data_IF_666243320343
#
_entry.id   IF_666243320343
#
_cell.length_a   1.000
_cell.length_b   1.000
_cell.length_c   1.000
_cell.angle_alpha   90.00
_cell.angle_beta   90.00
_cell.angle_gamma   90.00
#
_symmetry.space_group_name_H-M   'P 1'
#
loop_
_entity.id
_entity.type
_entity.pdbx_description
1 polymer ?
#
# COMPACT_ATOMS: atom_id res chain seq x y z
N UNK A 1 14.36 -24.71 -17.73
CA UNK A 1 15.34 -23.27 -18.20
C UNK A 1 13.92 -21.91 -17.20
N UNK A 2 14.25 -21.84 -16.16
CA UNK A 2 13.53 -21.09 -15.19
C UNK A 2 13.60 -19.63 -15.92
N UNK A 3 12.95 -19.03 -16.21
CA UNK A 3 12.82 -17.50 -16.34
C UNK A 3 13.66 -17.04 -14.98
N UNK A 4 14.97 -16.09 -14.87
CA UNK A 4 15.40 -15.55 -14.26
C UNK A 4 14.49 -14.45 -13.83
N UNK A 5 14.04 -14.27 -12.81
CA UNK A 5 13.13 -12.93 -12.19
C UNK A 5 14.38 -12.67 -11.87
N UNK A 6 14.43 -11.38 -12.49
CA UNK A 6 15.59 -10.56 -11.83
C UNK A 6 15.52 -9.65 -10.72
N UNK A 7 14.27 -9.84 -10.17
CA UNK A 7 13.92 -9.51 -8.57
C UNK A 7 14.00 -10.46 -8.09
N UNK A 8 15.00 -10.78 -6.82
CA UNK A 8 14.53 -11.61 -5.85
C UNK A 8 12.98 -12.03 -4.90
N UNK A 9 12.87 -12.94 -4.82
CA UNK A 9 11.57 -12.98 -3.57
C UNK A 9 12.03 -11.96 -2.13
N UNK A 10 13.14 -11.91 -1.84
CA UNK A 10 13.86 -10.85 -0.96
C UNK A 10 13.83 -9.46 -1.49
N UNK A 11 14.23 -8.90 -2.77
CA UNK A 11 13.37 -7.56 -3.10
C UNK A 11 12.23 -7.39 -3.36
N UNK A 12 11.35 -8.26 -3.70
CA UNK A 12 9.62 -7.79 -3.34
C UNK A 12 9.35 -7.90 -2.13
N UNK A 13 9.46 -8.71 -1.21
CA UNK A 13 9.26 -8.60 0.27
C UNK A 13 10.07 -6.81 0.65
N UNK A 14 11.02 -6.62 0.59
CA UNK A 14 11.86 -5.54 0.83
C UNK A 14 10.78 -4.44 0.28
N UNK A 15 10.45 -4.68 -1.02
CA UNK A 15 9.95 -3.33 -1.67
C UNK A 15 8.62 -3.14 -0.73
N UNK A 16 8.05 -4.21 -0.88
CA UNK A 16 6.20 -4.50 -0.20
C UNK A 16 6.50 -3.58 1.64
N UNK A 17 7.61 -4.12 1.99
CA UNK A 17 7.66 -3.32 3.49
C UNK A 17 8.09 -1.68 3.54
N UNK A 18 8.52 -1.57 2.33
CA UNK A 18 8.68 -0.01 2.19
C UNK A 18 7.55 0.64 1.59
N UNK A 19 7.07 0.10 0.78
CA UNK A 19 5.83 0.34 0.58
C UNK A 19 4.31 0.87 1.79
N UNK A 20 4.54 -0.51 2.49
CA UNK A 20 3.64 -0.31 3.93
C UNK A 20 4.15 0.10 4.68
N UNK A 21 5.72 1.14 5.44
CA UNK A 21 5.58 1.73 5.67
C UNK A 21 5.87 3.82 5.02
N UNK A 22 5.75 3.60 4.04
CA UNK A 22 5.20 4.72 3.26
C UNK A 22 3.47 5.18 3.22
N UNK A 23 2.70 3.80 2.95
CA UNK A 23 1.26 4.16 3.11
C UNK A 23 1.21 4.69 4.62
N UNK A 24 1.44 4.02 5.58
CA UNK A 24 1.49 4.20 7.08
C UNK A 24 1.50 5.74 7.29
N UNK A 25 2.68 5.84 6.97
CA UNK A 25 3.20 7.65 6.98
C UNK A 25 2.07 8.57 6.33
N UNK A 26 1.56 7.99 5.00
CA UNK A 26 1.09 8.65 4.15
C UNK A 26 -0.88 8.85 5.03
N UNK A 27 -0.97 7.65 5.57
CA UNK A 27 -1.86 7.88 6.54
C UNK A 27 -2.19 8.98 7.53
N UNK A 28 -1.03 8.45 8.10
CA UNK A 28 -0.58 9.86 9.45
C UNK A 28 -0.73 11.25 8.90
N UNK A 29 -0.04 11.55 7.32
CA UNK A 29 -0.07 13.20 6.92
C UNK A 29 -1.51 13.24 6.60
N UNK A 30 -2.34 12.71 6.09
CA UNK A 30 -3.77 12.63 5.81
C UNK A 30 -5.07 12.74 7.39
N UNK A 31 -4.27 11.88 8.04
CA UNK A 31 -5.06 12.49 8.99
C UNK A 31 -4.63 13.64 9.83
N UNK A 32 -3.48 13.78 9.63
CA UNK A 32 -2.65 15.23 10.27
C UNK A 32 -4.03 16.76 9.17
N UNK A 33 -4.22 16.23 8.45
CA UNK A 33 -4.56 17.30 7.48
C UNK A 33 -6.08 17.06 7.40
N UNK A 34 -6.95 16.08 7.97
CA UNK A 34 -8.27 16.37 8.46
C UNK A 34 -8.04 17.17 9.91
N UNK A 35 -7.43 16.69 10.52
CA UNK A 35 -7.29 17.96 12.16
C UNK A 35 -7.12 19.48 11.70
N UNK A 36 -6.08 19.58 10.73
CA UNK A 36 -6.14 20.92 10.26
C UNK A 36 -7.55 21.40 9.62
N UNK A 37 -7.98 20.70 8.46
CA UNK A 37 -9.22 20.81 8.01
C UNK A 37 -10.53 21.35 8.84
N UNK A 38 -10.71 20.48 9.47
CA UNK A 38 -11.80 20.76 11.11
C UNK A 38 -11.81 21.89 12.08
N UNK A 39 -10.04 22.31 11.76
CA UNK A 39 -9.73 23.51 13.05
C UNK A 39 -9.63 24.63 11.94
N UNK A 40 -9.42 24.94 10.77
CA UNK A 40 -9.82 25.99 9.85
C UNK A 40 -11.63 26.14 9.64
N UNK A 41 -12.40 24.94 9.53
CA UNK A 41 -13.16 24.88 9.39
C UNK A 41 -14.34 24.96 10.70
N UNK A 42 -13.48 25.40 12.02
CA UNK A 42 -14.28 26.00 13.44
C UNK A 42 -13.87 27.07 13.39
N UNK A 43 -13.21 27.79 12.42
CA UNK A 43 -13.00 29.40 12.69
C UNK A 43 -13.35 30.29 11.49
N UNK A 44 -13.94 29.67 10.54
CA UNK A 44 -14.79 30.63 9.72
C UNK A 44 -16.15 29.86 9.38
N UNK A 45 -17.61 30.53 9.24
CA UNK A 45 -18.76 29.97 9.36
C UNK A 45 -19.11 31.10 7.75
N UNK A 46 -19.83 30.19 6.84
CA UNK A 46 -20.68 30.66 6.04
C UNK A 46 -20.02 29.41 4.69
N UNK A 47 -20.36 30.14 3.44
CA UNK A 47 -20.58 29.56 2.11
C UNK A 47 -19.43 29.15 1.34
N UNK A 48 -18.00 29.91 1.78
CA UNK A 48 -16.68 29.53 1.91
C UNK A 48 -16.49 28.48 2.71
N UNK A 49 -16.78 28.28 3.72
CA UNK A 49 -16.11 27.14 4.39
C UNK A 49 -16.78 25.81 4.23
N UNK A 50 -18.09 25.73 4.10
CA UNK A 50 -19.10 24.70 3.36
C UNK A 50 -18.24 24.09 2.14
N UNK A 51 -18.10 24.96 0.59
CA UNK A 51 -17.38 24.93 -0.21
C UNK A 51 -16.23 23.65 -0.51
N UNK A 52 -15.04 24.39 1.02
CA UNK A 52 -13.81 23.74 1.05
C UNK A 52 -14.03 22.09 1.75
N UNK A 53 -14.85 22.31 3.14
CA UNK A 53 -15.15 21.16 3.68
C UNK A 53 -15.61 20.17 2.34
N UNK A 54 -16.74 20.50 1.51
CA UNK A 54 -17.27 19.12 0.63
C UNK A 54 -15.82 18.81 -0.56
N UNK A 55 -15.41 19.99 -0.58
CA UNK A 55 -14.25 19.63 -1.81
C UNK A 55 -13.10 19.02 -1.25
N UNK A 56 -12.57 18.64 0.62
CA UNK A 56 -12.24 18.32 0.89
C UNK A 56 -12.46 16.59 1.56
N UNK A 57 -13.65 16.37 1.80
CA UNK A 57 -14.24 15.38 1.60
C UNK A 57 -14.09 14.17 1.15
N UNK A 58 -14.26 15.03 -0.46
CA UNK A 58 -14.10 14.31 -1.82
C UNK A 58 -13.00 13.91 -1.95
N UNK A 59 -11.99 14.72 -1.29
CA UNK A 59 -10.65 14.25 -1.36
C UNK A 59 -10.42 12.80 -0.28
N UNK A 60 -10.37 13.30 0.72
CA UNK A 60 -10.49 12.47 1.98
C UNK A 60 -10.80 11.02 1.67
N UNK A 61 -11.75 10.81 0.88
CA UNK A 61 -12.26 9.94 -0.16
C UNK A 61 -11.55 8.85 -0.81
N UNK A 62 -10.96 10.03 -1.60
CA UNK A 62 -9.39 9.59 -2.55
C UNK A 62 -8.50 8.77 -2.55
N UNK A 63 -8.58 9.76 -0.74
CA UNK A 63 -6.77 9.20 -0.10
C UNK A 63 -7.42 8.02 0.24
N UNK A 64 -8.46 7.72 1.40
CA UNK A 64 -8.95 6.61 1.66
C UNK A 64 -8.59 5.32 0.56
N UNK A 65 -9.56 5.66 -0.49
CA UNK A 65 -9.37 4.44 -2.03
C UNK A 65 -7.58 4.53 -2.50
N UNK A 66 -6.88 5.23 -2.33
CA UNK A 66 -5.37 5.26 -2.55
C UNK A 66 -4.57 4.33 -1.35
N UNK A 67 -4.86 4.49 -0.69
CA UNK A 67 -3.85 3.59 0.75
C UNK A 67 -4.58 2.19 1.10
N UNK A 68 -5.79 1.88 0.26
CA UNK A 68 -6.53 0.57 0.17
C UNK A 68 -5.88 0.30 -1.10
N UNK A 69 -6.07 0.82 -2.06
CA UNK A 69 -5.43 0.21 -3.58
C UNK A 69 -3.31 -0.04 -2.92
N UNK A 70 -2.48 0.76 -2.02
CA UNK A 70 -1.68 0.47 -2.01
C UNK A 70 -1.29 -1.13 -1.31
N UNK A 71 -2.58 -1.08 -0.05
CA UNK A 71 -2.52 -2.50 0.61
C UNK A 71 -2.88 -3.36 0.20
N UNK A 72 -3.56 -3.52 -1.25
CA UNK A 72 -4.20 -4.66 -2.23
C UNK A 72 -3.11 -5.32 -2.92
N UNK A 73 -2.21 -4.02 -3.19
CA UNK A 73 -0.49 -4.13 -4.08
C UNK A 73 0.43 -4.81 -3.40
N UNK A 74 0.64 -4.45 -1.89
CA UNK A 74 1.43 -5.13 -0.89
C UNK A 74 1.17 -6.66 -0.38
N UNK A 75 -0.42 -6.81 -0.89
CA UNK A 75 -1.03 -8.31 -0.58
C UNK A 75 -0.54 -8.76 -1.52
N UNK A 76 -0.68 -8.27 -2.91
CA UNK A 76 -0.64 -9.18 -3.95
C UNK A 76 1.14 -9.23 -4.48
N UNK A 77 2.09 -8.48 -4.01
CA UNK A 77 3.14 -8.56 -3.79
C UNK A 77 3.53 -9.70 -2.69
N UNK A 78 2.59 -10.06 -1.67
CA UNK A 78 3.15 -10.90 -0.52
C UNK A 78 2.87 -12.24 -0.85
N UNK A 79 1.72 -12.14 -1.78
CA UNK A 79 1.18 -13.76 -2.50
C UNK A 79 2.09 -14.30 -3.66
N UNK A 80 2.43 -13.83 -4.57
CA UNK A 80 3.23 -13.70 -5.28
C UNK A 80 4.77 -14.24 -4.54
N UNK A 81 5.26 -13.13 -3.82
CA UNK A 81 6.66 -13.55 -3.15
C UNK A 81 5.87 -15.28 -2.60
N UNK A 82 5.18 -15.69 -1.86
CA UNK A 82 5.06 -17.08 -1.44
C UNK A 82 5.04 -17.63 -2.62
N UNK A 83 4.16 -17.93 -3.29
CA UNK A 83 3.80 -19.15 -4.31
C UNK A 83 5.17 -19.23 -4.92
N UNK A 84 6.29 -18.20 -5.54
CA UNK A 84 7.97 -18.49 -5.84
C UNK A 84 8.18 -19.69 -5.06
N UNK A 85 8.44 -19.44 -3.43
CA UNK A 85 9.09 -20.11 -2.61
C UNK A 85 8.34 -21.58 -2.34
N UNK A 86 7.01 -21.70 -2.71
CA UNK A 86 6.57 -22.51 -2.85
C UNK A 86 7.22 -23.76 -3.88
N UNK A 87 7.01 -22.96 -5.40
CA UNK A 87 7.42 -23.37 -6.77
C UNK A 87 8.67 -23.81 -6.34
N UNK A 88 9.73 -23.34 -5.82
CA UNK A 88 11.48 -22.89 -5.94
C UNK A 88 11.87 -24.59 -4.91
N UNK A 89 10.77 -24.60 -3.65
CA UNK A 89 11.10 -25.41 -2.21
C UNK A 89 10.72 -27.38 -3.26
N UNK A 90 9.77 -27.00 -4.10
CA UNK A 90 9.10 -28.38 -4.75
C UNK A 90 9.87 -28.77 -5.69
N UNK A 91 10.26 -27.83 -6.51
CA UNK A 91 11.23 -27.74 -7.71
C UNK A 91 12.68 -28.63 -7.26
N UNK A 92 12.96 -28.04 -5.54
CA UNK A 92 14.53 -28.49 -4.93
C UNK A 92 14.34 -30.12 -5.09
N UNK A 93 13.16 -30.00 -4.27
CA UNK A 93 12.56 -31.78 -3.37
C UNK A 93 12.50 -33.01 -4.79
N UNK A 94 11.96 -32.38 -5.98
CA UNK A 94 12.29 -33.19 -6.60
C UNK A 94 13.83 -33.62 -7.36
N UNK A 95 14.29 -32.66 -7.20
CA UNK A 95 15.84 -32.54 -7.81
C UNK A 95 16.62 -33.64 -6.73
N UNK A 96 16.00 -33.36 -5.55
CA UNK A 96 17.06 -34.28 -4.66
C UNK A 96 16.41 -35.38 -4.12
N UNK A 97 14.92 -35.96 -4.99
CA UNK A 97 14.61 -36.62 -5.08
C UNK A 97 15.33 -37.82 -6.07
N UNK A 98 15.50 -36.99 -7.05
CA UNK A 98 15.70 -37.95 -8.75
C UNK A 98 17.65 -38.03 -8.74
N UNK A 99 17.98 -37.10 -7.22
CA UNK A 99 19.45 -37.58 -7.32
C UNK A 99 20.09 -38.95 -6.83
#
# INVERSE_FOLDING_TARGET
MAATFRVSTAQLIQQAQELQTLNERFKAEVTAMTEKEEALSSMWEGEARNAFHNAYATDAEKFANFYNGIVRFIQALSDVAQNYQKAEAQAAAIATTRA
#
